data_IF_513607354604
#
_entry.id   IF_513607354604
#
_cell.length_a   1.000
_cell.length_b   1.000
_cell.length_c   1.000
_cell.angle_alpha   90.00
_cell.angle_beta   90.00
_cell.angle_gamma   90.00
#
_symmetry.space_group_name_H-M   'P 1'
#
loop_
_entity.id
_entity.type
_entity.pdbx_description
1 polymer ?
#
# COMPACT_ATOMS: atom_id res chain seq x y z
N UNK A 1 -2.44 26.60 -31.04
CA UNK A 1 -2.37 24.67 -31.32
C UNK A 1 -1.90 23.70 -30.52
N UNK A 2 -3.20 22.97 -30.01
CA UNK A 2 -2.93 22.17 -28.74
C UNK A 2 -1.80 21.39 -29.11
N UNK A 3 -1.02 20.94 -27.83
CA UNK A 3 0.63 20.26 -28.04
C UNK A 3 -0.20 18.55 -28.15
N UNK A 4 1.02 17.97 -28.94
CA UNK A 4 0.38 16.50 -28.92
C UNK A 4 1.67 15.79 -28.51
N UNK A 5 1.42 14.46 -28.17
CA UNK A 5 1.56 13.54 -27.13
C UNK A 5 1.33 12.47 -27.94
N UNK A 6 1.94 10.84 -27.26
CA UNK A 6 1.60 9.59 -27.80
C UNK A 6 0.94 8.96 -26.92
N UNK A 7 1.45 9.35 -25.49
CA UNK A 7 1.22 9.13 -24.08
C UNK A 7 0.95 9.96 -23.25
N UNK A 8 0.00 10.09 -22.97
CA UNK A 8 -0.46 11.50 -21.69
C UNK A 8 -0.55 9.96 -20.25
N UNK A 9 0.85 10.89 -19.62
CA UNK A 9 -0.27 10.14 -18.36
C UNK A 9 -0.41 10.48 -16.99
N UNK A 10 -1.52 10.20 -16.67
CA UNK A 10 -1.93 11.16 -15.31
C UNK A 10 -1.70 10.98 -13.68
N UNK A 11 -0.81 11.49 -13.53
CA UNK A 11 -0.08 11.53 -11.94
C UNK A 11 0.90 10.77 -12.02
N UNK A 12 2.06 11.47 -11.41
CA UNK A 12 3.39 10.88 -10.84
C UNK A 12 4.12 10.18 -10.16
N UNK A 13 2.79 9.16 -9.69
CA UNK A 13 2.89 8.04 -9.00
C UNK A 13 3.44 6.97 -9.19
N UNK A 14 3.74 6.02 -8.50
CA UNK A 14 4.71 4.41 -8.76
C UNK A 14 3.98 4.12 -10.22
N UNK A 15 2.83 3.92 -10.79
CA UNK A 15 2.22 3.55 -11.08
C UNK A 15 2.29 4.19 -12.43
N UNK A 16 2.29 5.23 -12.17
CA UNK A 16 2.69 6.07 -13.78
C UNK A 16 4.07 6.30 -13.96
N UNK A 17 4.79 6.39 -13.20
CA UNK A 17 6.13 6.42 -13.40
C UNK A 17 6.76 5.02 -13.79
N UNK A 18 6.08 4.10 -13.38
CA UNK A 18 6.33 2.36 -13.82
C UNK A 18 6.18 2.38 -15.47
N UNK A 19 4.83 2.81 -15.44
CA UNK A 19 4.07 2.54 -16.91
C UNK A 19 5.29 3.77 -18.01
N UNK A 20 5.54 4.83 -17.58
CA UNK A 20 6.10 5.56 -18.60
C UNK A 20 7.55 5.19 -18.73
N UNK A 21 8.23 4.59 -17.69
CA UNK A 21 9.59 3.71 -17.58
C UNK A 21 9.23 2.35 -18.92
N UNK A 22 8.10 2.04 -18.72
CA UNK A 22 7.84 0.64 -19.16
C UNK A 22 7.60 0.98 -21.21
N UNK A 23 6.80 1.99 -21.53
CA UNK A 23 6.42 2.42 -22.52
C UNK A 23 7.94 3.05 -23.02
N UNK A 24 8.72 3.84 -22.72
CA UNK A 24 10.07 4.39 -23.23
C UNK A 24 10.76 3.22 -23.81
N UNK A 25 10.71 1.74 -23.09
CA UNK A 25 11.82 0.67 -23.23
C UNK A 25 11.03 -0.28 -24.14
N UNK A 26 9.92 -0.30 -24.42
CA UNK A 26 9.15 -0.24 -25.76
C UNK A 26 9.55 0.20 -26.86
N UNK A 27 8.94 1.32 -26.82
CA UNK A 27 9.60 2.11 -27.79
C UNK A 27 9.91 3.61 -27.54
N UNK A 28 11.41 3.67 -27.59
CA UNK A 28 12.05 4.90 -26.89
C UNK A 28 11.66 6.15 -28.26
N UNK A 29 10.84 6.07 -29.48
CA UNK A 29 10.66 7.34 -29.86
C UNK A 29 9.19 8.03 -29.34
N UNK A 30 8.31 7.27 -28.50
CA UNK A 30 7.27 7.29 -28.17
C UNK A 30 7.61 8.96 -27.19
N UNK A 31 6.64 9.61 -27.76
CA UNK A 31 6.54 10.89 -26.60
C UNK A 31 5.29 11.22 -25.71
N UNK A 32 6.15 10.44 -24.36
CA UNK A 32 5.29 10.28 -23.23
C UNK A 32 5.46 11.45 -22.21
N UNK A 33 4.58 12.26 -21.90
CA UNK A 33 4.20 13.42 -20.99
C UNK A 33 3.51 12.49 -20.10
N UNK A 34 4.16 13.13 -19.04
CA UNK A 34 3.65 12.88 -17.17
C UNK A 34 2.98 14.13 -16.45
N UNK A 35 2.15 14.20 -16.18
CA UNK A 35 1.53 15.06 -15.47
C UNK A 35 0.70 15.01 -13.86
N UNK A 36 1.57 16.03 -13.40
CA UNK A 36 1.94 16.36 -11.90
C UNK A 36 0.73 17.13 -11.38
N UNK A 37 -0.48 17.19 -10.32
CA UNK A 37 -1.03 18.15 -10.30
C UNK A 37 -0.10 18.91 -8.90
N UNK A 38 0.92 18.04 -7.86
CA UNK A 38 1.71 18.88 -6.88
C UNK A 38 3.13 19.56 -7.30
N UNK A 39 3.65 19.86 -6.70
CA UNK A 39 4.95 20.26 -7.42
C UNK A 39 6.12 19.70 -6.87
N UNK A 40 5.63 18.32 -6.19
CA UNK A 40 6.74 17.21 -5.80
C UNK A 40 6.19 16.22 -6.32
N UNK A 41 6.45 15.05 -7.08
CA UNK A 41 6.50 13.85 -7.62
C UNK A 41 5.86 13.30 -6.12
N UNK A 42 5.24 12.05 -6.47
CA UNK A 42 5.31 10.81 -5.75
C UNK A 42 5.15 11.01 -4.07
N UNK A 43 4.57 12.44 -3.79
CA UNK A 43 3.68 12.67 -2.44
C UNK A 43 2.57 12.02 -1.98
N UNK A 44 1.93 11.60 -2.68
CA UNK A 44 0.34 10.90 -2.48
C UNK A 44 0.80 9.55 -1.86
N UNK A 45 0.02 8.16 -2.05
CA UNK A 45 0.11 7.10 -1.25
C UNK A 45 1.64 6.97 -2.13
N UNK A 46 1.97 6.89 -3.11
CA UNK A 46 3.60 6.77 -3.36
C UNK A 46 4.99 7.70 -2.36
N UNK A 47 4.20 8.46 -1.55
CA UNK A 47 5.35 9.04 -0.62
C UNK A 47 6.06 8.16 0.80
N UNK A 48 7.17 8.29 1.19
CA UNK A 48 8.04 6.87 2.08
C UNK A 48 7.17 7.06 3.20
N UNK A 49 6.36 7.51 4.01
CA UNK A 49 6.10 7.73 5.08
C UNK A 49 4.05 7.39 4.96
N UNK A 50 3.97 7.35 3.50
CA UNK A 50 2.17 7.12 3.24
C UNK A 50 2.24 5.44 2.88
N UNK A 51 3.07 4.80 3.17
CA UNK A 51 2.62 3.29 3.16
C UNK A 51 3.69 2.35 4.00
N UNK A 52 3.59 1.21 4.29
CA UNK A 52 4.42 0.28 4.84
C UNK A 52 5.53 -0.10 4.40
N UNK A 53 6.48 0.12 2.89
CA UNK A 53 6.89 0.26 1.87
C UNK A 53 7.58 -1.96 2.05
N UNK A 54 6.49 -2.05 2.24
CA UNK A 54 6.40 -3.68 2.48
C UNK A 54 6.67 -4.11 0.66
N UNK A 55 7.24 -4.97 0.63
CA UNK A 55 7.60 -5.83 -0.94
C UNK A 55 6.88 -7.10 -0.49
N UNK A 56 5.64 -6.61 -0.71
CA UNK A 56 4.77 -7.77 -0.48
C UNK A 56 4.75 -8.63 -1.38
N UNK A 57 5.67 -9.78 -0.71
CA UNK A 57 5.67 -11.37 -1.45
C UNK A 57 5.16 -12.22 -0.83
N UNK A 58 4.03 -12.28 0.37
CA UNK A 58 3.25 -12.81 1.31
C UNK A 58 4.13 -13.75 2.20
N UNK A 59 5.51 -13.37 2.52
CA UNK A 59 6.28 -13.62 3.58
C UNK A 59 5.55 -13.29 4.79
N UNK A 60 5.06 -12.46 5.57
CA UNK A 60 4.99 -12.14 6.70
C UNK A 60 3.37 -11.77 7.28
N UNK A 61 2.22 -11.44 5.73
CA UNK A 61 0.73 -10.74 5.94
C UNK A 61 -0.12 -12.21 5.83
N UNK A 62 -0.50 -12.67 6.83
CA UNK A 62 -1.27 -13.63 7.34
C UNK A 62 -2.71 -13.69 6.48
N UNK A 63 -3.21 -12.56 5.88
CA UNK A 63 -4.32 -12.20 5.29
C UNK A 63 -4.28 -12.67 3.90
N UNK A 64 -3.41 -13.60 3.34
CA UNK A 64 -3.40 -13.84 2.16
C UNK A 64 -3.10 -15.12 2.34
N UNK A 65 -3.37 -15.64 3.72
CA UNK A 65 -3.62 -17.37 3.63
C UNK A 65 -4.26 -17.57 5.25
N UNK A 66 -5.52 -17.08 4.47
CA UNK A 66 -7.00 -17.46 5.95
C UNK A 66 -7.23 -18.92 6.00
N UNK A 67 -7.41 -18.94 7.16
CA UNK A 67 -8.09 -20.48 7.28
C UNK A 67 -9.17 -20.97 6.65
N UNK A 68 -9.00 -21.63 6.24
CA UNK A 68 -10.48 -22.24 5.74
C UNK A 68 -11.28 -23.31 6.53
N UNK A 69 -12.67 -23.49 6.24
CA UNK A 69 -13.70 -24.26 7.25
C UNK A 69 -13.51 -25.41 7.54
N UNK A 70 -12.82 -26.00 6.98
CA UNK A 70 -11.76 -27.30 6.87
C UNK A 70 -10.92 -27.32 8.00
N UNK A 71 -10.11 -26.00 8.15
CA UNK A 71 -8.91 -26.26 8.77
C UNK A 71 -7.85 -26.15 7.52
N UNK A 72 -8.10 -26.33 6.34
CA UNK A 72 -6.62 -26.15 5.27
C UNK A 72 -6.18 -24.39 5.58
N UNK A 73 -4.96 -24.57 4.75
CA UNK A 73 -4.44 -23.07 4.39
C UNK A 73 -4.23 -23.32 2.86
N UNK A 74 -5.23 -22.63 2.34
CA UNK A 74 -5.14 -22.20 0.92
C UNK A 74 -3.53 -21.20 0.64
N UNK A 75 -3.24 -21.40 -0.38
CA UNK A 75 -1.85 -21.02 -0.90
C UNK A 75 -2.23 -20.13 -1.92
N UNK A 76 -2.68 -20.09 -2.77
CA UNK A 76 -3.01 -19.90 -3.92
C UNK A 76 -2.87 -18.23 -3.80
N UNK A 77 -3.67 -17.61 -3.51
CA UNK A 77 -3.39 -16.05 -2.63
C UNK A 77 -1.86 -15.65 -2.54
N UNK A 78 -1.13 -16.44 -1.95
CA UNK A 78 -0.14 -15.52 -1.07
C UNK A 78 1.09 -15.84 -2.83
N UNK A 79 0.74 -17.60 -3.33
CA UNK A 79 1.66 -17.71 -4.52
C UNK A 79 1.35 -16.88 -5.67
N UNK A 80 0.26 -16.05 -6.01
CA UNK A 80 -0.07 -15.20 -6.92
C UNK A 80 0.52 -13.81 -6.46
N UNK A 81 0.67 -13.06 -5.49
CA UNK A 81 1.35 -11.95 -4.93
C UNK A 81 2.94 -12.28 -4.89
N UNK A 82 3.78 -13.49 -4.49
CA UNK A 82 4.59 -13.31 -4.59
C UNK A 82 5.87 -13.39 -5.77
N UNK A 83 4.63 -13.99 -6.76
CA UNK A 83 5.23 -14.34 -8.12
C UNK A 83 4.87 -13.00 -8.98
N UNK A 84 4.23 -11.78 -8.38
CA UNK A 84 3.99 -10.41 -8.94
C UNK A 84 5.07 -9.78 -8.34
N UNK A 85 5.37 -10.25 -6.78
CA UNK A 85 6.51 -8.82 -6.92
C UNK A 85 7.81 -9.36 -7.19
N UNK A 86 7.81 -11.01 -6.98
CA UNK A 86 9.29 -11.38 -8.25
C UNK A 86 9.27 -10.94 -9.59
N UNK A 87 8.21 -10.58 -10.22
CA UNK A 87 8.24 -9.46 -11.38
C UNK A 87 8.82 -8.34 -11.22
N UNK A 88 8.38 -7.55 -9.93
CA UNK A 88 8.98 -6.19 -10.12
C UNK A 88 10.32 -6.19 -9.44
N UNK A 89 10.86 -7.21 -8.87
CA UNK A 89 11.87 -7.15 -8.77
C UNK A 89 12.65 -7.16 -10.10
N UNK A 90 12.50 -8.42 -10.69
CA UNK A 90 13.21 -8.86 -12.10
C UNK A 90 13.38 -7.28 -13.10
N UNK A 91 12.13 -7.04 -13.08
CA UNK A 91 11.89 -5.54 -13.78
C UNK A 91 12.67 -4.48 -13.15
N UNK A 92 13.27 -4.40 -11.89
CA UNK A 92 13.89 -3.49 -11.11
C UNK A 92 15.63 -3.55 -11.59
N UNK A 93 15.57 -5.03 -11.28
CA UNK A 93 16.95 -5.75 -11.81
C UNK A 93 17.39 -5.34 -12.99
N UNK A 94 16.73 -5.28 -14.01
CA UNK A 94 17.04 -5.25 -15.28
C UNK A 94 17.15 -4.01 -15.31
N UNK A 95 17.05 -2.60 -14.87
CA UNK A 95 16.95 -1.33 -14.69
C UNK A 95 18.22 -1.16 -14.47
N UNK A 96 18.71 -1.90 -13.24
CA UNK A 96 20.08 -1.79 -12.77
C UNK A 96 21.29 -1.60 -13.46
N UNK A 97 20.98 -3.17 -14.08
CA UNK A 97 21.77 -3.86 -14.97
C UNK A 97 22.27 -2.95 -16.18
N UNK A 98 21.08 -1.95 -16.50
CA UNK A 98 21.10 -1.26 -17.63
C UNK A 98 21.49 0.08 -17.35
N UNK A 99 22.09 0.66 -16.34
CA UNK A 99 22.33 1.30 -15.74
C UNK A 99 21.05 2.97 -15.53
N UNK A 100 20.09 2.26 -15.67
CA UNK A 100 18.82 3.57 -15.82
C UNK A 100 18.79 3.74 -14.31
N UNK A 101 18.52 2.76 -13.19
CA UNK A 101 18.48 2.51 -11.87
C UNK A 101 20.17 2.47 -11.18
N UNK A 102 20.47 4.04 -11.00
CA UNK A 102 22.33 3.95 -10.45
C UNK A 102 22.14 3.56 -9.42
N UNK A 103 21.49 3.42 -8.32
CA UNK A 103 21.46 3.49 -6.74
C UNK A 103 20.26 2.32 -6.30
N UNK A 104 20.73 1.16 -6.56
CA UNK A 104 19.53 0.08 -5.63
C UNK A 104 19.08 0.63 -4.27
N UNK A 105 20.06 0.94 -3.35
CA UNK A 105 19.96 1.21 -2.52
C UNK A 105 19.22 2.38 -1.45
N UNK A 106 19.46 3.02 -2.77
CA UNK A 106 18.16 4.22 -2.32
C UNK A 106 16.53 4.13 -2.58
N UNK A 107 16.34 2.99 -2.91
CA UNK A 107 14.94 2.84 -2.60
C UNK A 107 14.66 1.20 -2.47
N UNK A 108 15.42 0.29 -2.37
CA UNK A 108 15.18 -1.01 -1.26
C UNK A 108 16.30 -1.60 -1.01
N UNK A 109 15.98 -2.07 0.12
CA UNK A 109 16.90 -2.78 1.38
C UNK A 109 16.32 -4.09 1.53
N UNK A 110 17.41 -5.28 1.91
CA UNK A 110 17.05 -6.15 2.51
C UNK A 110 16.30 -6.10 4.26
N UNK A 111 15.41 -6.43 4.46
CA UNK A 111 14.66 -5.93 5.87
C UNK A 111 14.08 -7.16 6.08
N UNK A 112 14.62 -8.06 7.16
CA UNK A 112 13.49 -9.54 7.65
C UNK A 112 12.18 -9.11 7.54
N UNK A 113 11.32 -10.28 6.94
CA UNK A 113 9.59 -10.10 6.97
C UNK A 113 9.11 -11.51 8.41
N UNK A 114 8.84 -11.32 9.07
CA UNK A 114 8.08 -11.88 10.42
C UNK A 114 6.44 -11.95 10.41
N UNK A 115 6.15 -13.20 10.84
CA UNK A 115 4.61 -13.41 10.91
C UNK A 115 4.96 -13.66 12.54
N UNK A 116 4.91 -13.08 13.18
CA UNK A 116 4.42 -13.24 14.51
C UNK A 116 3.34 -13.00 15.52
N UNK A 117 2.99 -14.71 16.26
CA UNK A 117 1.85 -15.12 17.24
C UNK A 117 1.62 -15.43 18.38
N UNK A 118 0.99 -15.17 19.51
CA UNK A 118 0.64 -15.72 20.65
C UNK A 118 -0.45 -16.30 20.77
N UNK A 119 -0.63 -17.45 21.70
CA UNK A 119 -1.81 -18.19 22.35
C UNK A 119 -1.91 -19.57 21.16
N UNK A 120 -2.60 -20.21 21.85
CA UNK A 120 -1.99 -22.04 21.07
C UNK A 120 -2.72 -21.88 19.84
N UNK A 121 -4.21 -21.69 19.66
CA UNK A 121 -4.77 -21.63 18.49
C UNK A 121 -3.97 -20.76 17.56
N UNK A 122 -3.62 -19.57 17.67
CA UNK A 122 -2.68 -19.06 16.57
C UNK A 122 -1.49 -19.60 16.21
N UNK A 123 -0.72 -20.03 17.14
CA UNK A 123 0.86 -20.92 16.78
C UNK A 123 0.40 -22.01 16.27
N UNK A 124 -1.13 -22.63 16.37
CA UNK A 124 -1.28 -23.74 15.48
C UNK A 124 -1.36 -23.44 14.01
N UNK A 125 -2.16 -22.57 13.62
CA UNK A 125 -2.50 -21.82 12.56
C UNK A 125 -1.24 -21.62 12.01
N UNK A 126 -0.58 -20.67 12.29
CA UNK A 126 0.76 -20.37 12.47
C UNK A 126 1.95 -21.51 11.71
N UNK A 127 1.20 -22.67 12.42
CA UNK A 127 2.39 -24.04 11.83
C UNK A 127 1.94 -24.47 10.66
N UNK A 128 0.11 -24.22 10.67
CA UNK A 128 0.00 -25.31 9.43
C UNK A 128 -0.17 -24.05 8.39
N UNK A 129 0.47 -22.54 8.44
CA UNK A 129 0.67 -21.97 7.32
C UNK A 129 2.12 -21.73 6.71
N UNK A 130 2.87 -22.27 7.56
CA UNK A 130 4.51 -22.27 7.48
C UNK A 130 4.31 -23.77 6.75
N UNK A 131 3.37 -25.14 7.12
CA UNK A 131 3.91 -26.00 6.56
C UNK A 131 3.06 -26.02 5.44
N UNK A 132 2.33 -25.57 4.83
CA UNK A 132 1.53 -25.45 3.20
C UNK A 132 3.04 -24.32 2.57
N UNK A 133 2.81 -23.67 2.98
CA UNK A 133 3.79 -22.81 1.90
C UNK A 133 5.08 -22.78 2.01
N UNK A 134 5.81 -23.59 2.77
CA UNK A 134 7.32 -24.04 2.46
C UNK A 134 7.10 -25.38 1.61
N UNK A 135 6.11 -25.93 1.25
CA UNK A 135 5.98 -26.86 -0.24
C UNK A 135 5.96 -26.13 -1.50
N UNK A 136 6.03 -25.16 -1.37
CA UNK A 136 6.56 -24.01 -2.47
C UNK A 136 7.75 -23.93 -2.59
N UNK A 137 8.53 -23.97 -3.88
CA UNK A 137 9.56 -23.00 -3.85
C UNK A 137 9.88 -21.58 -3.43
N UNK A 138 9.28 -20.67 -3.88
CA UNK A 138 9.10 -19.22 -2.91
C UNK A 138 9.35 -19.69 -1.82
N UNK A 139 8.66 -20.06 -0.82
CA UNK A 139 9.38 -20.02 0.83
C UNK A 139 10.13 -21.41 1.27
N UNK A 140 10.54 -21.68 0.39
CA UNK A 140 11.61 -22.67 1.01
C UNK A 140 12.93 -22.34 1.93
N UNK A 141 12.95 -21.10 2.10
CA UNK A 141 13.51 -20.37 2.67
C UNK A 141 13.48 -19.96 4.14
N UNK A 142 12.22 -20.09 4.36
CA UNK A 142 11.04 -20.20 5.38
C UNK A 142 11.15 -20.41 6.88
N UNK A 143 11.79 -19.89 7.82
CA UNK A 143 12.09 -20.32 9.31
C UNK A 143 11.12 -20.50 10.07
N UNK A 144 11.01 -21.31 10.92
CA UNK A 144 10.00 -21.47 11.83
C UNK A 144 10.46 -21.58 13.55
N UNK A 145 10.23 -20.46 14.17
CA UNK A 145 10.28 -20.62 15.50
C UNK A 145 9.57 -21.05 16.69
N UNK A 146 9.81 -21.42 18.12
CA UNK A 146 8.64 -21.11 19.21
C UNK A 146 10.07 -21.36 20.26
N UNK A 147 11.27 -21.01 20.18
CA UNK A 147 12.49 -20.53 20.79
C UNK A 147 12.05 -19.31 21.46
N UNK A 148 12.22 -19.53 22.58
CA UNK A 148 12.18 -17.81 22.95
C UNK A 148 13.65 -16.62 22.81
N UNK A 149 14.62 -17.90 22.83
CA UNK A 149 15.87 -16.85 22.80
C UNK A 149 16.27 -16.56 21.04
N UNK A 150 16.01 -17.39 20.14
CA UNK A 150 15.71 -17.06 18.83
C UNK A 150 14.47 -15.83 18.77
N UNK A 151 13.32 -16.42 19.12
CA UNK A 151 12.21 -15.03 18.78
C UNK A 151 12.90 -13.84 19.19
N UNK A 152 14.03 -13.31 20.51
CA UNK A 152 14.48 -12.32 21.11
C UNK A 152 15.71 -12.10 19.76
N UNK A 153 16.35 -12.95 19.15
CA UNK A 153 17.36 -12.31 18.54
C UNK A 153 16.79 -12.03 16.57
N UNK A 154 15.75 -12.34 16.38
CA UNK A 154 14.60 -11.88 15.25
C UNK A 154 14.09 -10.68 15.45
N UNK A 155 13.61 -10.59 16.45
CA UNK A 155 12.66 -9.30 16.79
C UNK A 155 13.04 -8.83 18.30
N UNK A 156 13.64 -8.49 18.85
CA UNK A 156 14.17 -7.82 20.30
C UNK A 156 13.36 -6.92 20.67
N UNK A 157 12.94 -5.28 20.20
CA UNK A 157 11.98 -4.64 20.69
C UNK A 157 10.56 -5.58 21.18
N UNK A 158 10.40 -6.67 20.63
CA UNK A 158 8.74 -7.39 20.32
C UNK A 158 8.95 -8.22 21.51
N UNK A 159 9.83 -8.85 21.41
CA UNK A 159 10.47 -10.23 22.72
C UNK A 159 11.02 -8.92 24.46
N UNK A 160 11.30 -7.85 24.34
CA UNK A 160 11.58 -7.27 25.69
C UNK A 160 11.05 -7.10 26.28
N UNK A 161 11.02 -7.53 27.72
CA UNK A 161 9.71 -7.76 28.55
C UNK A 161 8.44 -8.63 28.34
N UNK A 162 8.52 -9.22 27.64
CA UNK A 162 7.59 -10.37 27.01
C UNK A 162 7.42 -11.47 27.81
N UNK A 163 6.37 -11.92 28.86
CA UNK A 163 5.91 -12.37 29.42
C UNK A 163 5.99 -13.73 28.99
N UNK A 164 6.17 -15.13 29.10
CA UNK A 164 6.43 -16.17 28.16
C UNK A 164 4.74 -16.99 28.82
N UNK A 165 3.63 -16.70 29.32
CA UNK A 165 2.77 -17.40 30.01
C UNK A 165 2.08 -17.41 29.18
N UNK A 166 2.55 -17.71 28.02
CA UNK A 166 1.74 -18.48 26.98
C UNK A 166 2.11 -18.67 25.50
N UNK A 167 1.38 -19.82 25.21
CA UNK A 167 2.63 -20.42 23.94
C UNK A 167 3.28 -19.22 22.48
N UNK A 168 4.32 -18.91 22.12
CA UNK A 168 4.65 -17.74 20.80
C UNK A 168 5.20 -18.23 19.76
N UNK A 169 4.83 -17.99 18.50
CA UNK A 169 5.50 -18.29 17.32
C UNK A 169 5.70 -17.64 16.59
N UNK A 170 6.58 -17.61 15.69
CA UNK A 170 7.07 -16.83 14.81
C UNK A 170 7.65 -17.87 13.44
N UNK A 171 7.43 -17.08 11.91
CA UNK A 171 7.82 -17.33 10.83
C UNK A 171 9.05 -15.75 10.51
N UNK A 172 9.79 -16.49 9.52
CA UNK A 172 10.62 -15.50 9.66
C UNK A 172 11.18 -16.14 7.75
N UNK A 173 11.64 -14.73 7.24
CA UNK A 173 11.99 -14.94 5.59
C UNK A 173 13.02 -13.80 5.53
N UNK A 174 14.15 -13.91 5.71
CA UNK A 174 15.29 -13.03 6.02
C UNK A 174 16.06 -12.55 4.73
N UNK A 175 15.27 -12.69 3.62
CA UNK A 175 15.09 -11.85 2.41
C UNK A 175 14.24 -11.22 1.57
N UNK A 176 13.48 -10.45 2.95
CA UNK A 176 12.29 -9.62 2.98
C UNK A 176 12.71 -8.13 2.39
N UNK A 177 11.78 -7.17 2.29
CA UNK A 177 12.67 -6.12 1.74
C UNK A 177 11.81 -4.76 2.11
N UNK A 178 12.35 -3.53 2.32
CA UNK A 178 11.34 -2.50 2.33
C UNK A 178 12.09 -1.96 1.00
N UNK A 179 11.22 -1.00 0.74
CA UNK A 179 10.60 -0.46 -0.43
C UNK A 179 10.37 1.01 -0.24
N UNK A 180 11.14 2.35 -0.38
CA UNK A 180 10.94 3.92 -0.94
C UNK A 180 10.78 3.71 -2.21
N UNK A 181 9.03 3.77 -1.95
CA UNK A 181 8.70 3.94 -3.30
C UNK A 181 8.46 5.62 -3.70
N UNK A 182 8.62 6.31 -2.73
CA UNK A 182 8.59 7.74 -3.61
C UNK A 182 10.08 8.06 -4.26
N UNK A 183 11.26 7.28 -3.86
CA UNK A 183 13.03 7.30 -4.20
C UNK A 183 12.41 6.53 -5.63
N UNK A 184 11.84 5.43 -5.47
CA UNK A 184 12.08 4.55 -7.22
C UNK A 184 11.27 5.37 -7.64
N UNK A 185 9.77 6.15 -7.76
CA UNK A 185 9.04 6.82 -8.43
C UNK A 185 10.13 7.73 -9.52
N UNK A 186 10.99 8.53 -8.22
CA UNK A 186 11.68 9.65 -8.82
C UNK A 186 12.80 8.91 -10.01
N UNK A 187 13.44 8.10 -9.84
CA UNK A 187 14.50 7.16 -10.03
C UNK A 187 13.69 6.88 -11.50
N UNK A 188 12.67 6.34 -11.74
CA UNK A 188 12.05 6.21 -12.79
C UNK A 188 11.19 7.15 -13.98
N UNK A 189 11.21 8.09 -13.36
CA UNK A 189 10.79 9.13 -14.07
C UNK A 189 12.36 9.87 -14.32
N UNK A 190 13.40 9.80 -14.41
CA UNK A 190 14.48 10.17 -14.57
C UNK A 190 14.54 10.56 -15.94
N UNK A 191 14.48 12.09 -16.80
CA UNK A 191 14.79 12.06 -18.05
C UNK A 191 13.02 11.80 -18.77
N UNK A 192 12.21 11.35 -18.37
CA UNK A 192 10.73 11.68 -18.76
C UNK A 192 10.89 13.10 -19.00
N UNK A 193 9.40 13.52 -19.62
CA UNK A 193 8.35 14.71 -19.96
C UNK A 193 7.70 14.87 -18.51
N UNK A 194 7.75 15.32 -17.95
CA UNK A 194 7.25 15.59 -16.52
C UNK A 194 7.11 16.67 -15.80
N UNK A 195 5.55 17.25 -15.99
CA UNK A 195 5.54 18.38 -16.34
C UNK A 195 4.65 18.34 -14.47
N UNK A 196 5.13 19.28 -13.29
CA UNK A 196 4.60 18.85 -12.21
C UNK A 196 3.80 20.71 -11.96
N UNK A 197 3.16 20.92 -11.11
CA UNK A 197 2.07 21.99 -10.58
C UNK A 197 0.80 21.57 -12.11
N UNK A 198 0.38 20.73 -12.98
CA UNK A 198 -0.33 20.69 -13.74
C UNK A 198 -1.61 19.81 -13.57
N UNK A 199 -2.37 20.49 -13.36
CA UNK A 199 -3.88 19.66 -13.03
C UNK A 199 -4.32 19.15 -14.09
N UNK A 200 -5.38 18.04 -14.92
CA UNK A 200 -5.86 18.00 -15.39
C UNK A 200 -7.61 17.99 -15.05
N UNK A 201 -7.74 19.16 -15.98
CA UNK A 201 -9.49 19.63 -15.51
C UNK A 201 -10.95 18.86 -16.04
N UNK A 202 -10.33 18.43 -17.31
CA UNK A 202 -10.96 17.33 -17.73
C UNK A 202 -10.60 16.62 -18.93
N UNK A 203 -11.08 15.87 -19.22
CA UNK A 203 -10.97 14.72 -20.48
C UNK A 203 -12.25 14.61 -21.53
N UNK A 204 -11.88 14.48 -22.88
CA UNK A 204 -12.88 14.40 -24.20
C UNK A 204 -12.11 13.34 -24.81
N UNK A 205 -13.44 13.05 -25.70
CA UNK A 205 -12.78 12.01 -27.20
C UNK A 205 -12.73 13.29 -28.05
N UNK A 206 -11.60 12.96 -28.86
CA UNK A 206 -11.16 14.08 -29.40
C UNK A 206 -11.33 12.80 -31.03
N UNK A 207 -11.08 13.76 -32.05
CA UNK A 207 -10.47 12.77 -33.31
C UNK A 207 -9.10 11.52 -33.08
N UNK A 208 -8.03 12.03 -32.29
CA UNK A 208 -7.21 11.35 -32.74
C UNK A 208 -6.81 10.54 -31.28
N UNK A 209 -8.28 10.90 -30.25
CA UNK A 209 -7.96 9.96 -29.01
C UNK A 209 -8.75 10.37 -28.04
N UNK A 210 -7.96 11.79 -26.92
CA UNK A 210 -8.51 11.99 -26.06
C UNK A 210 -7.93 13.32 -26.14
N UNK A 211 -8.68 14.50 -26.18
CA UNK A 211 -8.24 16.05 -25.48
C UNK A 211 -7.94 16.28 -24.12
N UNK A 212 -7.48 16.54 -23.60
CA UNK A 212 -6.83 16.53 -21.78
C UNK A 212 -7.23 18.15 -21.52
N UNK A 213 -8.10 18.66 -21.03
CA UNK A 213 -7.45 20.13 -20.59
C UNK A 213 -6.72 19.75 -19.67
N UNK A 214 -5.71 20.97 -19.45
CA UNK A 214 -4.80 21.14 -18.14
C UNK A 214 -4.82 22.40 -17.39
N UNK A 215 -5.20 23.18 -16.13
CA UNK A 215 -4.71 24.47 -15.92
C UNK A 215 -3.36 25.08 -16.59
N UNK A 216 -3.00 24.94 -18.07
CA UNK A 216 -1.45 25.51 -18.13
C UNK A 216 -2.23 25.13 -19.67
N UNK A 217 -2.73 24.68 -20.18
CA UNK A 217 -3.31 24.82 -21.61
C UNK A 217 -3.97 23.41 -22.17
N UNK A 218 -4.16 22.82 -22.99
CA UNK A 218 -4.84 21.81 -24.13
C UNK A 218 -3.54 20.65 -24.41
N UNK A 219 -3.56 19.48 -23.84
CA UNK A 219 -2.98 18.45 -25.02
C UNK A 219 -3.79 17.37 -25.33
N UNK A 220 -3.42 16.61 -26.72
CA UNK A 220 -3.71 15.60 -27.30
C UNK A 220 -3.36 14.28 -27.88
N UNK A 221 -3.45 13.27 -26.97
CA UNK A 221 -3.15 12.14 -27.15
C UNK A 221 -4.24 11.19 -27.32
N UNK A 222 -3.49 9.72 -28.03
CA UNK A 222 -4.20 8.56 -28.54
C UNK A 222 -4.62 8.09 -27.29
N UNK A 223 -3.76 7.71 -26.32
CA UNK A 223 -3.64 7.15 -24.85
C UNK A 223 -3.53 8.25 -23.57
N UNK A 224 -4.50 7.68 -23.29
CA UNK A 224 -4.21 8.08 -21.43
C UNK A 224 -4.43 7.47 -20.14
N UNK A 225 -3.25 7.56 -19.46
CA UNK A 225 -3.47 6.47 -18.44
C UNK A 225 -3.55 7.82 -16.85
N UNK A 226 -4.90 6.90 -16.32
CA UNK A 226 -4.97 7.90 -15.51
C UNK A 226 -4.65 6.99 -13.64
N UNK A 227 -3.39 7.79 -13.40
CA UNK A 227 -2.21 7.16 -12.60
C UNK A 227 -2.60 7.96 -11.25
N UNK A 228 -3.90 8.58 -11.22
CA UNK A 228 -3.81 9.72 -10.21
C UNK A 228 -4.40 9.44 -8.53
N UNK A 229 -4.33 8.23 -8.21
CA UNK A 229 -4.67 7.42 -7.16
C UNK A 229 -6.11 7.83 -6.84
N UNK A 230 -6.61 8.14 -5.53
CA UNK A 230 -7.85 8.95 -5.37
C UNK A 230 -8.70 9.74 -5.88
N UNK A 231 -7.46 10.43 -7.30
CA UNK A 231 -8.38 11.51 -8.34
C UNK A 231 -8.57 10.74 -9.54
N UNK A 232 -8.17 9.35 -9.38
CA UNK A 232 -8.34 9.09 -10.87
C UNK A 232 -10.11 8.74 -11.41
N UNK A 233 -10.84 8.37 -10.22
CA UNK A 233 -12.12 8.52 -10.20
C UNK A 233 -12.81 9.74 -10.05
N UNK A 234 -12.73 10.96 -9.56
CA UNK A 234 -13.42 11.96 -10.38
C UNK A 234 -12.88 12.29 -12.13
N UNK A 235 -11.81 12.17 -12.37
CA UNK A 235 -11.28 12.11 -13.30
C UNK A 235 -11.95 11.45 -14.79
N UNK A 236 -12.07 10.15 -13.99
CA UNK A 236 -12.63 9.29 -15.29
C UNK A 236 -14.40 9.56 -14.90
N UNK A 237 -14.64 9.96 -14.17
CA UNK A 237 -15.96 10.51 -14.28
C UNK A 237 -16.89 11.73 -15.09
N UNK A 238 -15.61 12.59 -15.24
CA UNK A 238 -15.75 13.66 -16.14
C UNK A 238 -15.24 13.45 -17.76
N UNK A 239 -14.75 12.31 -17.95
CA UNK A 239 -14.32 11.73 -19.41
C UNK A 239 -15.63 11.52 -20.38
N UNK A 240 -16.66 11.43 -19.78
CA UNK A 240 -17.88 11.00 -20.68
C UNK A 240 -17.96 9.75 -21.14
N UNK A 241 -16.92 8.50 -20.59
CA UNK A 241 -17.39 7.10 -20.84
C UNK A 241 -18.20 6.40 -19.98
N UNK A 242 -19.11 5.87 -20.46
CA UNK A 242 -20.20 5.46 -20.24
C UNK A 242 -19.95 4.32 -18.75
N UNK A 243 -18.80 3.73 -19.30
CA UNK A 243 -18.72 2.68 -18.28
C UNK A 243 -18.20 3.39 -16.95
N UNK A 244 -17.67 4.53 -16.57
CA UNK A 244 -17.63 5.18 -15.66
C UNK A 244 -18.51 4.85 -14.81
N UNK A 245 -19.62 4.95 -15.28
CA UNK A 245 -21.31 5.55 -14.44
C UNK A 245 -21.20 4.22 -13.39
N UNK A 246 -20.41 2.97 -13.25
CA UNK A 246 -20.71 1.90 -12.28
C UNK A 246 -19.68 1.91 -11.35
N UNK A 247 -18.66 3.22 -11.37
CA UNK A 247 -17.80 3.58 -9.85
C UNK A 247 -18.22 4.06 -9.10
N UNK A 248 -18.06 3.77 -8.00
CA UNK A 248 -18.27 4.57 -7.06
C UNK A 248 -16.31 4.63 -6.26
N UNK A 249 -16.78 5.62 -4.86
CA UNK A 249 -15.57 5.39 -3.88
C UNK A 249 -15.99 5.56 -2.62
N UNK A 250 -14.85 4.77 -1.53
CA UNK A 250 -15.05 4.70 -0.31
C UNK A 250 -13.92 5.34 0.10
N UNK A 251 -13.54 6.91 0.55
CA UNK A 251 -11.94 6.88 1.19
C UNK A 251 -11.48 6.28 2.75
N UNK A 252 -10.46 5.86 2.81
CA UNK A 252 -9.99 5.08 4.07
C UNK A 252 -8.74 5.76 3.93
N UNK A 253 -8.34 6.59 5.13
CA UNK A 253 -6.81 6.81 5.36
C UNK A 253 -6.48 5.95 6.14
N UNK A 254 -4.86 6.14 6.87
CA UNK A 254 -4.46 5.42 7.48
C UNK A 254 -3.61 6.44 8.41
N UNK A 255 -3.21 5.75 9.79
CA UNK A 255 -2.21 6.64 10.93
C UNK A 255 -0.97 5.53 11.24
N UNK A 256 -0.32 6.02 11.44
CA UNK A 256 1.24 5.16 11.61
C UNK A 256 1.13 5.81 13.43
N UNK A 257 1.57 5.18 14.12
CA UNK A 257 3.07 5.53 15.48
C UNK A 257 4.30 5.48 14.99
N UNK A 258 4.77 6.35 14.76
CA UNK A 258 6.47 6.68 14.45
C UNK A 258 7.36 6.64 15.70
N UNK A 259 8.50 6.00 15.45
CA UNK A 259 9.35 6.35 16.18
C UNK A 259 10.83 6.71 15.20
N UNK A 260 11.54 7.56 16.03
CA UNK A 260 12.91 8.04 15.17
C UNK A 260 13.70 8.41 16.26
N UNK A 261 13.61 7.49 17.65
CA UNK A 261 14.74 7.61 18.37
C UNK A 261 16.06 6.80 17.74
N UNK A 262 17.06 7.12 17.73
CA UNK A 262 18.39 6.23 17.44
C UNK A 262 17.96 4.80 18.38
N UNK A 263 18.20 4.77 19.64
CA UNK A 263 18.71 3.65 20.35
C UNK A 263 17.53 2.88 19.99
N UNK A 264 16.20 3.42 20.19
CA UNK A 264 15.02 2.10 19.94
C UNK A 264 15.18 1.61 18.51
N UNK A 265 15.56 2.67 17.49
CA UNK A 265 15.63 1.91 16.25
C UNK A 265 17.08 1.21 15.73
N UNK A 266 18.60 1.46 17.09
CA UNK A 266 19.19 0.57 16.16
C UNK A 266 18.97 -0.88 16.80
N UNK A 267 18.11 -1.09 18.05
CA UNK A 267 17.87 -2.54 18.42
C UNK A 267 16.50 -2.99 17.45
N UNK A 268 16.19 -3.01 16.48
CA UNK A 268 14.68 -3.92 15.82
C UNK A 268 15.40 -2.97 13.75
N UNK A 269 15.55 -4.06 13.19
CA UNK A 269 15.72 -4.23 11.80
C UNK A 269 15.18 -5.56 11.36
N UNK A 270 13.33 -5.71 11.21
CA UNK A 270 12.55 -6.12 10.94
C UNK A 270 11.94 -5.59 10.54
N UNK A 271 10.50 -6.37 9.69
CA UNK A 271 9.00 -5.99 9.41
C UNK A 271 8.21 -6.88 10.57
N UNK A 272 7.42 -6.71 10.88
CA UNK A 272 6.83 -7.93 12.37
C UNK A 272 5.53 -7.97 12.02
N UNK A 273 4.73 -9.27 11.53
CA UNK A 273 3.40 -8.37 11.08
C UNK A 273 2.72 -9.31 12.14
N UNK A 274 1.33 -8.90 13.15
CA UNK A 274 0.47 -9.79 13.86
C UNK A 274 -0.54 -10.32 13.18
N UNK A 275 -1.48 -11.02 13.86
CA UNK A 275 -2.85 -11.41 13.83
C UNK A 275 -3.63 -10.18 13.84
N UNK A 276 -4.66 -10.21 12.89
CA UNK A 276 -5.59 -9.27 13.23
C UNK A 276 -6.33 -10.09 14.24
N UNK A 277 -7.45 -9.68 15.07
CA UNK A 277 -8.50 -10.10 16.06
C UNK A 277 -9.41 -10.40 15.10
N UNK A 278 -10.00 -11.63 15.60
CA UNK A 278 -11.24 -11.79 15.04
C UNK A 278 -12.19 -11.41 14.82
N UNK A 279 -12.53 -10.80 13.76
CA UNK A 279 -13.64 -9.81 13.25
C UNK A 279 -13.02 -9.05 13.06
N UNK A 280 -11.98 -8.67 13.34
CA UNK A 280 -11.65 -7.09 12.59
C UNK A 280 -11.02 -7.08 11.02
N UNK A 281 -11.49 -5.85 10.31
CA UNK A 281 -10.63 -6.58 9.23
C UNK A 281 -9.21 -6.29 8.70
N UNK A 282 -9.24 -7.15 7.27
CA UNK A 282 -7.66 -7.10 7.11
C UNK A 282 -7.02 -6.34 6.89
N UNK A 283 -7.20 -4.98 6.96
CA UNK A 283 -6.13 -3.96 7.02
C UNK A 283 -5.71 -3.51 8.40
N UNK A 284 -6.66 -4.30 9.11
CA UNK A 284 -6.57 -4.04 10.81
C UNK A 284 -5.34 -4.52 11.57
N UNK A 285 -4.29 -5.36 10.58
CA UNK A 285 -3.12 -6.51 11.47
C UNK A 285 -1.90 -5.20 11.43
N UNK A 286 -2.18 -5.48 13.13
CA UNK A 286 -1.09 -4.90 13.64
C UNK A 286 0.38 -5.47 13.35
N UNK A 287 1.36 -4.28 12.89
CA UNK A 287 2.71 -4.75 12.69
C UNK A 287 3.81 -3.59 12.65
N UNK A 288 5.07 -3.73 13.01
CA UNK A 288 6.07 -2.95 13.19
C UNK A 288 6.92 -3.10 12.40
N UNK A 289 7.25 -2.13 11.29
CA UNK A 289 7.79 -1.74 10.38
C UNK A 289 9.18 -1.35 10.33
N UNK A 290 10.70 -1.63 10.58
CA UNK A 290 11.47 -0.70 9.91
C UNK A 290 11.51 -0.13 8.29
N UNK A 291 11.59 0.76 8.55
CA UNK A 291 11.34 1.81 7.18
C UNK A 291 13.20 2.10 6.89
N UNK A 292 13.39 2.18 5.46
CA UNK A 292 14.80 3.18 5.24
C UNK A 292 14.02 3.97 4.20
N UNK A 293 14.30 5.34 4.39
CA UNK A 293 13.76 6.65 3.87
C UNK A 293 14.92 7.76 3.85
N UNK A 294 15.24 7.82 3.05
CA UNK A 294 16.61 8.81 2.15
C UNK A 294 18.01 8.61 3.51
N UNK A 295 18.22 7.12 3.32
CA UNK A 295 19.04 7.09 4.09
C UNK A 295 19.10 7.25 5.17
N UNK A 296 17.92 7.13 6.33
CA UNK A 296 17.59 7.08 7.87
C UNK A 296 16.64 6.19 8.11
N UNK A 297 16.81 5.86 9.42
CA UNK A 297 15.97 3.92 9.99
C UNK A 297 14.82 5.24 10.57
N UNK A 298 13.74 4.38 10.32
CA UNK A 298 12.33 5.04 11.34
C UNK A 298 11.74 3.58 11.48
N UNK A 299 11.00 3.84 12.63
CA UNK A 299 10.14 2.60 13.05
C UNK A 299 8.80 3.20 12.82
N UNK A 300 7.95 2.48 12.03
CA UNK A 300 6.10 2.57 12.06
C UNK A 300 5.66 1.52 12.73
N UNK A 301 4.53 1.90 13.48
CA UNK A 301 3.72 0.78 14.38
C UNK A 301 2.22 1.33 13.74
N UNK A 302 1.63 0.17 13.20
CA UNK A 302 0.02 0.43 13.06
C UNK A 302 -0.54 -0.41 12.05
N UNK A 303 -1.06 -0.37 10.65
CA UNK A 303 -1.82 0.61 10.43
C UNK A 303 -2.92 0.96 11.67
N UNK A 304 -2.87 2.45 12.05
CA UNK A 304 -4.64 2.47 12.84
C UNK A 304 -5.42 3.62 11.28
N UNK A 305 -6.67 2.58 11.37
CA UNK A 305 -7.97 2.86 10.32
C UNK A 305 -8.40 4.34 10.45
N UNK A 306 -8.47 5.31 9.58
CA UNK A 306 -8.71 6.55 10.05
C UNK A 306 -10.11 7.04 8.84
N UNK A 307 -10.91 7.42 8.93
CA UNK A 307 -12.03 8.27 7.94
C UNK A 307 -12.03 9.00 7.32
N UNK A 308 -11.34 9.37 6.23
CA UNK A 308 -11.29 11.07 5.63
C UNK A 308 -12.30 10.85 4.26
N UNK A 309 -13.01 12.19 4.02
CA UNK A 309 -14.08 12.71 2.94
C UNK A 309 -13.12 13.04 1.84
N UNK A 310 -12.19 13.15 2.34
CA UNK A 310 -10.68 13.48 0.93
C UNK A 310 -10.80 12.08 -0.07
N UNK A 311 -10.28 12.46 -0.98
CA UNK A 311 -9.87 10.96 -2.60
C UNK A 311 -8.47 11.09 -2.02
N UNK A 312 -7.41 12.13 -1.97
CA UNK A 312 -6.12 12.54 -1.52
C UNK A 312 -5.52 13.13 -0.08
N UNK A 313 -4.30 12.84 0.06
CA UNK A 313 -3.98 13.96 1.68
C UNK A 313 -4.24 15.08 1.31
N UNK A 314 -3.71 15.66 -0.15
CA UNK A 314 -3.85 17.22 -0.46
C UNK A 314 -5.24 17.08 -1.32
N UNK A 315 -5.84 16.42 -1.17
CA UNK A 315 -7.50 16.88 -1.47
C UNK A 315 -8.37 18.27 -0.69
N UNK A 316 -9.41 17.69 -1.72
CA UNK A 316 -10.62 18.46 -0.54
C UNK A 316 -11.72 17.52 0.24
N UNK A 317 -12.09 17.87 1.07
CA UNK A 317 -13.16 17.34 1.99
C UNK A 317 -14.65 17.23 1.57
N UNK A 318 -14.43 17.93 0.05
CA UNK A 318 -15.74 17.81 -0.73
C UNK A 318 -15.66 16.44 -2.00
N UNK A 319 -14.58 16.08 -1.96
CA UNK A 319 -14.32 14.82 -2.86
C UNK A 319 -15.17 13.62 -2.84
N UNK A 320 -15.89 13.00 -1.49
CA UNK A 320 -16.67 12.05 -1.30
C UNK A 320 -18.04 12.27 -1.77
N UNK A 321 -18.49 14.04 -1.52
CA UNK A 321 -19.98 14.16 -1.72
C UNK A 321 -19.79 14.64 -3.30
N UNK A 322 -18.55 15.29 -3.92
CA UNK A 322 -18.89 15.66 -5.42
C UNK A 322 -18.58 14.27 -6.19
N UNK A 323 -18.32 13.00 -5.54
CA UNK A 323 -18.25 11.41 -6.39
C UNK A 323 -19.51 11.20 -6.23
N UNK A 324 -20.51 11.40 -5.89
CA UNK A 324 -22.01 10.58 -5.45
C UNK A 324 -22.20 11.39 -6.12
N UNK A 325 -23.10 10.43 -7.35
CA UNK A 325 -23.56 10.52 -9.05
C UNK A 325 -25.23 10.26 -8.59
N UNK A 326 -26.27 10.56 -9.59
CA UNK A 326 -27.41 9.59 -9.18
C UNK A 326 -27.28 8.19 -9.36
N UNK A 327 -26.55 7.85 -10.51
CA UNK A 327 -26.09 6.63 -10.76
C UNK A 327 -25.52 5.93 -9.98
N UNK A 328 -24.59 5.85 -8.78
CA UNK A 328 -23.57 5.36 -8.38
C UNK A 328 -24.12 5.47 -6.64
N UNK A 329 -25.27 6.12 -6.30
CA UNK A 329 -25.54 7.02 -4.93
C UNK A 329 -26.43 5.48 -4.25
N UNK A 330 -27.32 4.54 -4.52
CA UNK A 330 -27.81 3.26 -4.76
C UNK A 330 -26.63 2.38 -3.96
N UNK A 331 -26.05 2.01 -5.16
CA UNK A 331 -24.59 1.00 -4.60
C UNK A 331 -24.24 1.79 -4.30
N UNK A 332 -23.94 2.89 -3.85
CA UNK A 332 -22.80 3.43 -2.30
C UNK A 332 -23.38 2.99 -1.54
N UNK A 333 -24.74 3.46 -1.33
CA UNK A 333 -25.59 2.84 0.03
C UNK A 333 -25.38 1.41 0.27
N UNK A 334 -26.30 0.54 -0.76
CA UNK A 334 -25.66 -0.64 -0.68
C UNK A 334 -24.60 -1.39 0.02
N UNK A 335 -23.21 -0.50 -0.69
CA UNK A 335 -21.87 -1.43 -0.01
C UNK A 335 -21.98 -1.18 1.41
N UNK A 336 -22.38 0.53 2.06
CA UNK A 336 -22.53 1.10 3.02
C UNK A 336 -23.37 0.29 4.07
N UNK A 337 -24.43 0.08 3.76
CA UNK A 337 -25.20 -1.05 4.29
C UNK A 337 -24.56 -2.26 4.57
N UNK A 338 -24.32 -2.95 3.39
CA UNK A 338 -23.86 -4.51 3.47
C UNK A 338 -22.58 -4.38 4.13
N UNK A 339 -21.41 -3.24 4.45
CA UNK A 339 -20.35 -3.31 5.03
C UNK A 339 -20.35 -2.82 6.39
N UNK A 340 -21.57 -2.25 7.31
CA UNK A 340 -21.90 -1.57 8.34
C UNK A 340 -20.81 -1.69 9.30
N UNK A 341 -20.23 -2.67 9.60
CA UNK A 341 -19.23 -3.91 10.76
C UNK A 341 -18.24 -2.69 10.58
N UNK A 342 -17.61 -2.69 8.85
CA UNK A 342 -16.37 -2.50 8.53
C UNK A 342 -16.40 -0.60 8.54
N UNK A 343 -17.76 -0.02 8.57
CA UNK A 343 -17.96 1.30 8.57
C UNK A 343 -17.51 1.86 10.45
N UNK A 344 -18.53 1.11 11.09
CA UNK A 344 -18.70 0.97 12.30
C UNK A 344 -17.04 1.11 12.95
N UNK A 345 -16.14 -0.22 12.45
CA UNK A 345 -15.12 -0.41 13.20
C UNK A 345 -14.02 0.83 12.69
N UNK A 346 -14.06 1.36 11.17
CA UNK A 346 -13.90 3.12 10.72
C UNK A 346 -13.91 4.12 11.57
N UNK A 347 -14.97 4.23 12.20
CA UNK A 347 -15.79 5.00 13.05
C UNK A 347 -15.02 5.34 14.24
N UNK A 348 -15.18 3.78 15.07
CA UNK A 348 -14.13 3.61 16.11
C UNK A 348 -12.83 3.92 15.66
N UNK A 349 -12.16 3.39 15.42
CA UNK A 349 -10.88 3.94 15.16
C UNK A 349 -10.84 5.38 14.88
N UNK A 350 -11.26 5.89 14.11
CA UNK A 350 -11.19 7.99 13.89
C UNK A 350 -11.52 8.38 15.84
N UNK A 351 -12.19 7.82 16.16
CA UNK A 351 -12.70 8.69 17.46
C UNK A 351 -11.47 7.66 18.69
N UNK A 352 -10.61 7.05 18.37
CA UNK A 352 -9.77 6.13 18.72
C UNK A 352 -8.89 7.47 19.92
N UNK A 353 -8.84 7.35 21.07
CA UNK A 353 -8.06 8.49 21.84
C UNK A 353 -6.41 7.98 21.56
N UNK A 354 -5.38 9.01 22.05
CA UNK A 354 -4.19 8.56 21.63
C UNK A 354 -3.66 7.10 22.72
N UNK A 355 -4.19 7.04 24.08
CA UNK A 355 -3.41 6.54 25.29
C UNK A 355 -4.18 4.85 24.36
N UNK A 356 -5.29 4.67 23.63
CA UNK A 356 -5.87 3.17 23.05
C UNK A 356 -4.27 2.77 22.07
N UNK A 357 -4.15 3.57 21.29
CA UNK A 357 -3.08 3.31 20.13
C UNK A 357 -1.98 2.78 21.12
N UNK A 358 -1.21 3.62 21.70
CA UNK A 358 -0.25 3.15 22.57
C UNK A 358 -0.72 1.98 23.61
N UNK A 359 -1.73 1.57 23.92
CA UNK A 359 -1.91 0.53 24.52
C UNK A 359 -1.87 -0.75 23.33
N UNK A 360 -2.30 -0.74 22.70
CA UNK A 360 -1.87 -1.31 21.63
C UNK A 360 -0.73 -1.72 20.86
N UNK A 361 0.01 -0.59 20.98
CA UNK A 361 1.59 -0.28 21.29
C UNK A 361 2.23 -1.46 21.70
N UNK A 362 1.65 -1.50 23.31
CA UNK A 362 2.39 -2.37 24.79
C UNK A 362 1.61 -4.01 24.04
N UNK A 363 1.03 -3.51 23.85
CA UNK A 363 0.70 -5.40 23.40
C UNK A 363 1.60 -6.20 22.78
N UNK A 364 2.38 -5.74 21.97
CA UNK A 364 3.23 -5.21 20.30
C UNK A 364 4.81 -5.65 20.98
N UNK A 365 4.91 -4.26 21.73
CA UNK A 365 6.56 -4.52 22.35
C UNK A 365 5.80 -3.59 24.04
N UNK A 366 5.99 -4.48 24.93
CA UNK A 366 5.77 -4.30 26.30
C UNK A 366 6.64 -3.35 27.28
N UNK A 367 7.84 -3.53 26.77
CA UNK A 367 8.61 -2.15 27.37
C UNK A 367 8.80 -0.87 26.35
N UNK A 368 7.47 -0.63 25.87
CA UNK A 368 7.70 0.51 24.98
C UNK A 368 7.42 1.50 26.08
N UNK A 369 8.58 2.68 25.61
CA UNK A 369 8.09 4.15 25.90
C UNK A 369 7.29 5.08 25.31
N UNK A 370 6.35 5.63 25.56
CA UNK A 370 4.95 6.21 24.72
C UNK A 370 5.53 7.58 24.39
N UNK A 371 7.08 8.51 25.31
CA UNK A 371 7.29 9.25 24.37
C UNK A 371 7.92 9.24 23.17
N UNK A 372 8.58 8.24 22.99
CA UNK A 372 9.56 7.81 22.03
C UNK A 372 8.66 7.46 20.44
N UNK A 373 7.05 7.63 20.36
CA UNK A 373 6.28 7.51 19.56
C UNK A 373 5.60 8.60 19.22
N UNK A 374 5.39 9.61 18.02
CA UNK A 374 4.55 10.10 17.54
C UNK A 374 3.38 9.77 16.34
N UNK A 375 2.36 10.49 16.50
CA UNK A 375 1.41 10.12 15.61
C UNK A 375 1.28 10.58 14.45
N UNK A 376 1.57 9.62 13.14
CA UNK A 376 1.62 10.59 11.46
C UNK A 376 0.41 9.76 10.71
N UNK A 377 -0.02 10.91 10.31
CA UNK A 377 -0.93 10.99 9.20
C UNK A 377 -0.01 9.74 8.05
N UNK A 378 -0.97 8.83 7.55
CA UNK A 378 -0.09 7.81 6.39
C UNK A 378 -1.01 8.44 5.55
N UNK A 379 -0.72 7.97 4.06
CA UNK A 379 -1.54 7.91 2.54
C UNK A 379 -3.13 7.72 2.89
N UNK A 380 -3.53 8.46 1.49
CA UNK A 380 -5.15 8.46 1.32
C UNK A 380 -5.40 7.41 0.73
N UNK A 381 -6.42 6.55 0.60
CA UNK A 381 -6.69 5.39 -0.59
C UNK A 381 -8.00 5.30 -0.44
N UNK A 382 -8.73 5.43 -1.68
CA UNK A 382 -9.76 5.43 -2.65
C UNK A 382 -9.94 3.22 -2.62
N UNK A 383 -11.01 3.23 -1.54
CA UNK A 383 -11.39 2.07 -2.25
C UNK A 383 -12.61 2.46 -3.01
N UNK A 384 -12.39 1.71 -4.79
CA UNK A 384 -13.18 1.46 -5.73
C UNK A 384 -14.66 0.31 -5.37
N UNK A 385 -15.67 1.00 -5.06
CA UNK A 385 -16.83 -0.11 -5.19
C UNK A 385 -16.99 0.19 -6.83
N UNK A 386 -17.82 -0.81 -7.28
CA UNK A 386 -18.14 -1.41 -8.75
C UNK A 386 -19.74 -2.26 -8.73
N UNK A 387 -20.44 -1.56 -9.27
CA UNK A 387 -21.54 -1.76 -9.88
C UNK A 387 -21.60 -3.43 -10.47
N UNK A 388 -21.47 -4.40 -10.59
CA UNK A 388 -22.15 -5.57 -10.86
C UNK A 388 -22.94 -6.16 -11.55
N UNK A 389 -23.45 -6.32 -12.58
CA UNK A 389 -25.14 -6.83 -12.61
C UNK A 389 -25.91 -7.76 -12.28
N UNK A 390 -25.39 -8.31 -10.98
CA UNK A 390 -25.77 -9.03 -10.15
C UNK A 390 -25.26 -8.75 -8.77
N UNK A 391 -24.44 -8.60 -8.35
CA UNK A 391 -23.42 -8.22 -7.11
C UNK A 391 -22.59 -7.03 -7.08
N UNK A 392 -23.09 -6.16 -5.66
CA UNK A 392 -22.32 -4.86 -5.70
C UNK A 392 -20.88 -5.52 -4.52
N UNK A 393 -19.57 -5.23 -5.41
CA UNK A 393 -18.51 -5.98 -4.60
C UNK A 393 -17.63 -4.32 -4.46
N UNK A 394 -16.95 -4.36 -2.98
CA UNK A 394 -16.07 -3.80 -2.63
C UNK A 394 -14.52 -4.34 -2.89
N UNK A 395 -14.07 -4.13 -4.03
CA UNK A 395 -12.57 -4.68 -4.26
C UNK A 395 -11.86 -3.77 -3.88
N UNK A 396 -11.25 -4.28 -2.64
CA UNK A 396 -9.68 -3.73 -2.53
C UNK A 396 -8.78 -4.10 -3.59
N UNK A 397 -8.20 -3.20 -4.18
CA UNK A 397 -6.82 -2.86 -4.62
C UNK A 397 -6.08 -3.41 -3.84
N UNK A 398 -5.53 -4.86 -3.55
CA UNK A 398 -4.51 -4.99 -2.76
C UNK A 398 -3.24 -4.44 -3.38
N UNK A 399 -2.38 -3.25 -2.99
CA UNK A 399 -1.47 -2.87 -3.96
C UNK A 399 -0.56 -2.79 -2.44
#
# INVERSE_FOLDING_TARGET
MSERCDALLVGAGIMGATLANLLRQLDPSLKVVVLERLPQLGCESSGPMNNAGTGHAANCELNYTPEAADGSIPTGKALAINASFERSLEFWSSLVESQQLSDPAGFIRAVPHLSFVWGQANVDYLRRRFDALQAAPQFADMAWSTDSEQLREWMPLVMAGRRLHQPLAATRVARGTDVNFGALTRALLKGVDLRLGQSVLGLERGGVGWRVQTSSGELEAPFVFLGAGGGSLPLLQRSGIPEARVYGAFPVSGQWLVCRNPKVIEAHNAKVYGKAAVGAPPMSVPHLDTRWIDGQRALLFGPYAGFSTRFLRQGSLWDLGRSIKPYNLLPTLQVGAKNFDLVRYLVGQVVQRPKQRIDSLRDFLPEVNANDWELAVAGQRVQIIKQAVSYTHLRAHET
#
